data_IF_638055683941
#
_entry.id   IF_638055683941
#
_cell.length_a   1.000
_cell.length_b   1.000
_cell.length_c   1.000
_cell.angle_alpha   90.00
_cell.angle_beta   90.00
_cell.angle_gamma   90.00
#
_symmetry.space_group_name_H-M   'P 1'
#
loop_
_entity.id
_entity.type
_entity.pdbx_description
1 polymer ?
#
# COMPACT_ATOMS: atom_id res chain seq x y z
N UNK A 1 23.17 10.87 -62.69
CA UNK A 1 24.27 12.20 -61.42
C UNK A 1 22.96 12.32 -60.60
N UNK A 2 24.16 12.34 -59.45
CA UNK A 2 23.24 12.44 -58.15
C UNK A 2 22.99 11.53 -56.77
N UNK A 3 23.83 11.30 -56.27
CA UNK A 3 23.19 10.21 -54.91
C UNK A 3 23.05 10.94 -53.93
N UNK A 4 21.92 10.85 -53.47
CA UNK A 4 21.35 11.17 -52.42
C UNK A 4 22.30 11.08 -51.17
N UNK A 5 22.93 11.63 -50.33
CA UNK A 5 23.58 11.59 -49.40
C UNK A 5 22.31 11.64 -47.95
N UNK A 6 22.30 10.39 -47.28
CA UNK A 6 21.93 9.84 -46.20
C UNK A 6 22.64 10.37 -44.97
N UNK A 7 22.35 11.53 -44.06
CA UNK A 7 22.64 12.26 -43.19
C UNK A 7 22.64 11.35 -41.94
N UNK A 8 23.15 10.53 -41.38
CA UNK A 8 23.25 9.74 -40.20
C UNK A 8 23.38 10.96 -39.09
N UNK A 9 22.37 11.18 -38.19
CA UNK A 9 22.35 11.58 -37.09
C UNK A 9 23.00 10.97 -35.90
N UNK A 10 24.27 11.13 -35.28
CA UNK A 10 24.52 10.56 -34.55
C UNK A 10 23.39 10.31 -33.36
N UNK A 11 23.51 8.97 -32.41
CA UNK A 11 22.44 8.19 -31.75
C UNK A 11 23.23 9.44 -29.86
N UNK A 12 22.05 9.87 -29.76
CA UNK A 12 23.01 10.89 -28.46
C UNK A 12 23.12 9.39 -27.11
N UNK A 13 24.08 8.96 -26.86
CA UNK A 13 24.44 8.09 -25.67
C UNK A 13 24.02 8.86 -24.72
N UNK A 14 23.13 7.69 -24.01
CA UNK A 14 22.53 7.90 -22.58
C UNK A 14 23.44 7.42 -21.69
N UNK A 15 23.47 8.60 -20.88
CA UNK A 15 24.69 8.52 -19.66
C UNK A 15 24.17 7.42 -18.55
N UNK A 16 24.42 6.88 -17.82
CA UNK A 16 23.71 6.24 -16.72
C UNK A 16 23.04 7.43 -15.41
N UNK A 17 22.35 7.06 -15.40
CA UNK A 17 21.49 7.88 -14.71
C UNK A 17 22.47 7.66 -12.89
N UNK A 18 22.99 8.74 -12.51
CA UNK A 18 23.90 8.08 -11.02
C UNK A 18 22.60 8.19 -9.89
N UNK A 19 22.55 8.04 -8.76
CA UNK A 19 21.92 7.28 -7.75
C UNK A 19 21.68 8.38 -7.08
N UNK A 20 20.12 8.41 -6.88
CA UNK A 20 19.85 9.99 -6.07
C UNK A 20 20.11 9.51 -4.82
N UNK A 21 21.38 10.61 -4.61
CA UNK A 21 21.98 10.87 -3.48
C UNK A 21 20.33 11.08 -2.16
N UNK A 22 20.91 10.28 -1.22
CA UNK A 22 19.90 10.25 -0.20
C UNK A 22 20.40 11.98 0.77
N UNK A 23 19.61 12.87 0.20
CA UNK A 23 19.55 13.78 0.70
C UNK A 23 19.33 13.79 2.74
N UNK A 24 20.36 14.13 3.30
CA UNK A 24 20.42 14.00 4.69
C UNK A 24 19.14 15.04 5.18
N UNK A 25 18.78 14.95 6.26
CA UNK A 25 17.77 15.61 6.48
C UNK A 25 18.16 16.80 7.49
N UNK A 26 17.92 18.36 6.87
CA UNK A 26 19.17 19.44 6.86
C UNK A 26 18.60 19.58 8.28
N UNK A 27 19.38 20.62 9.03
CA UNK A 27 18.65 20.53 10.78
C UNK A 27 18.16 22.31 10.68
N UNK A 28 17.03 22.16 10.44
CA UNK A 28 16.09 23.19 10.86
C UNK A 28 16.19 24.15 12.00
N UNK A 29 16.63 25.02 12.08
CA UNK A 29 16.94 26.08 13.38
C UNK A 29 16.01 26.07 14.40
N UNK A 30 16.11 25.90 15.69
CA UNK A 30 14.98 26.21 16.68
C UNK A 30 14.41 27.54 16.56
N UNK A 31 15.18 28.49 16.16
CA UNK A 31 14.23 30.06 16.24
C UNK A 31 13.64 29.92 14.76
N UNK A 32 14.17 29.22 14.02
CA UNK A 32 12.71 29.12 12.51
C UNK A 32 11.66 28.43 13.04
N UNK A 33 11.82 27.46 13.47
CA UNK A 33 10.52 26.92 13.87
C UNK A 33 9.37 28.16 14.83
N UNK A 34 10.80 28.64 16.04
CA UNK A 34 10.06 29.68 16.57
C UNK A 34 8.91 30.93 16.10
N UNK A 35 9.50 30.95 14.79
CA UNK A 35 8.76 32.14 13.70
C UNK A 35 8.16 31.78 13.22
N UNK A 36 7.84 30.31 12.81
CA UNK A 36 7.17 29.54 11.63
C UNK A 36 5.97 29.18 12.95
N UNK A 37 5.99 28.51 14.13
CA UNK A 37 4.84 28.51 15.38
C UNK A 37 4.20 29.74 15.56
N UNK A 38 5.21 31.34 15.44
CA UNK A 38 4.37 32.62 15.74
C UNK A 38 3.47 32.62 14.52
N UNK A 39 4.07 32.73 13.03
CA UNK A 39 3.34 32.88 12.18
C UNK A 39 1.94 32.45 11.96
N UNK A 40 1.79 30.92 12.16
CA UNK A 40 0.44 30.27 12.10
C UNK A 40 -0.30 30.14 13.64
N UNK A 41 0.41 30.80 15.13
CA UNK A 41 -0.47 30.99 15.75
C UNK A 41 -1.48 32.54 15.13
N UNK A 42 -0.96 33.19 14.68
CA UNK A 42 -1.66 34.32 14.38
C UNK A 42 -2.40 33.86 12.64
N UNK A 43 -2.22 33.45 11.85
CA UNK A 43 -2.65 33.14 10.83
C UNK A 43 -2.85 31.91 10.49
N UNK A 44 -3.64 30.86 11.35
CA UNK A 44 -4.24 29.34 11.39
C UNK A 44 -4.51 29.14 10.00
N UNK A 45 -4.90 29.64 9.63
CA UNK A 45 -5.01 29.37 7.45
C UNK A 45 -4.57 30.66 7.10
N UNK A 46 -3.53 30.20 6.03
CA UNK A 46 -2.62 31.14 4.80
C UNK A 46 -3.99 30.76 3.72
N UNK A 47 -4.13 31.56 2.86
CA UNK A 47 -4.83 30.80 2.12
C UNK A 47 -3.93 30.63 0.38
N UNK A 48 -2.71 31.21 0.48
CA UNK A 48 -2.20 31.41 -1.02
C UNK A 48 -0.54 30.62 -0.64
N UNK A 49 0.16 30.31 -1.17
CA UNK A 49 1.48 29.88 -1.44
C UNK A 49 2.03 31.69 -1.61
N UNK A 50 1.78 32.51 -2.51
CA UNK A 50 1.98 33.97 -2.37
C UNK A 50 2.43 34.32 -1.09
N UNK A 51 1.09 34.29 -0.31
CA UNK A 51 0.66 35.52 0.80
C UNK A 51 2.41 34.49 2.04
N UNK A 52 2.32 33.12 1.79
CA UNK A 52 2.77 32.71 2.71
C UNK A 52 4.40 32.85 2.29
N UNK A 53 4.77 33.30 1.23
CA UNK A 53 6.27 33.39 1.17
C UNK A 53 6.35 34.95 1.16
N UNK A 54 5.69 35.83 0.72
CA UNK A 54 5.56 37.28 1.89
C UNK A 54 6.16 37.38 3.13
N UNK A 55 5.40 36.28 3.79
CA UNK A 55 5.56 36.63 5.24
C UNK A 55 7.39 35.62 5.45
N UNK A 56 7.35 34.70 4.81
CA UNK A 56 9.13 34.03 4.72
C UNK A 56 9.82 34.96 4.58
N UNK A 57 9.34 36.10 3.66
CA UNK A 57 10.86 37.14 3.03
C UNK A 57 10.98 37.91 4.65
N UNK A 58 10.27 38.30 5.58
CA UNK A 58 10.37 38.78 6.78
C UNK A 58 10.61 37.65 7.99
N UNK A 59 11.01 36.54 7.73
CA UNK A 59 11.89 36.08 8.81
C UNK A 59 13.06 36.04 8.81
N UNK A 60 13.81 36.54 9.99
CA UNK A 60 15.25 36.65 10.29
C UNK A 60 16.14 35.42 10.39
N UNK A 61 15.36 33.87 10.81
CA UNK A 61 15.96 33.09 10.56
C UNK A 61 16.20 31.91 9.70
N UNK A 62 15.76 32.03 9.05
CA UNK A 62 15.64 31.24 7.30
C UNK A 62 17.22 30.26 7.65
N UNK A 63 16.91 28.86 7.77
CA UNK A 63 18.26 28.43 7.67
C UNK A 63 19.03 28.56 6.54
N UNK A 64 20.66 28.24 6.54
CA UNK A 64 21.29 28.55 5.82
C UNK A 64 21.12 27.61 4.70
N UNK A 65 21.28 28.27 3.17
CA UNK A 65 20.69 27.73 2.27
C UNK A 65 19.55 27.04 1.73
N UNK A 66 18.43 27.92 2.37
CA UNK A 66 16.99 27.84 2.35
C UNK A 66 16.99 29.64 1.42
N UNK A 67 16.45 29.28 0.70
CA UNK A 67 15.26 30.90 -0.16
C UNK A 67 14.01 30.81 0.72
N UNK A 68 12.59 31.83 0.84
CA UNK A 68 11.51 31.89 1.19
C UNK A 68 11.15 30.74 0.05
N UNK A 69 11.00 30.62 -0.98
CA UNK A 69 10.30 29.99 -2.01
C UNK A 69 11.19 28.36 -1.80
N UNK A 70 12.39 28.10 -1.24
CA UNK A 70 12.86 26.71 -0.97
C UNK A 70 12.48 25.76 0.19
N UNK A 71 12.23 26.93 0.99
CA UNK A 71 11.09 27.00 2.67
C UNK A 71 9.99 26.58 2.32
N UNK A 72 9.33 27.09 1.81
CA UNK A 72 8.15 26.28 1.72
C UNK A 72 7.96 24.80 0.53
N UNK A 73 8.62 24.64 -0.30
CA UNK A 73 8.74 23.54 -0.91
C UNK A 73 9.05 22.54 0.40
N UNK A 74 10.14 23.06 0.96
CA UNK A 74 10.91 21.64 2.00
C UNK A 74 9.93 21.71 3.18
N UNK A 75 9.75 22.54 3.71
CA UNK A 75 7.95 22.61 4.85
C UNK A 75 7.22 21.58 4.38
N UNK A 76 6.64 21.90 2.69
CA UNK A 76 5.86 20.87 2.37
C UNK A 76 6.24 19.29 2.30
N UNK A 77 7.69 18.91 1.90
CA UNK A 77 8.32 17.71 1.65
C UNK A 77 8.31 17.14 3.12
N UNK A 78 8.38 18.02 4.22
CA UNK A 78 8.65 17.21 5.68
C UNK A 78 7.74 17.41 6.31
N UNK A 79 6.21 17.83 5.60
CA UNK A 79 5.16 17.82 5.83
C UNK A 79 4.60 18.46 7.04
N UNK A 80 5.46 19.03 7.49
CA UNK A 80 5.09 20.19 8.84
C UNK A 80 4.27 21.33 8.21
N UNK A 81 4.25 21.64 6.90
CA UNK A 81 3.07 22.68 6.40
C UNK A 81 1.87 21.75 5.49
N UNK A 82 0.84 21.87 5.43
CA UNK A 82 0.20 20.85 4.20
C UNK A 82 -1.05 21.93 3.92
N UNK A 83 -0.99 22.00 2.59
CA UNK A 83 -2.29 22.79 1.76
C UNK A 83 -4.21 22.27 1.58
N UNK A 84 -4.89 22.24 2.47
CA UNK A 84 -5.85 22.08 2.49
C UNK A 84 -6.63 22.41 0.76
N UNK A 85 -7.49 21.74 0.59
CA UNK A 85 -8.48 22.20 -0.74
C UNK A 85 -9.48 22.17 -0.46
N UNK A 86 -10.19 21.84 0.58
CA UNK A 86 -11.49 21.99 0.96
C UNK A 86 -11.14 23.31 2.03
N UNK A 87 -12.79 24.05 1.83
CA UNK A 87 -13.08 25.35 2.15
C UNK A 87 -13.21 25.57 3.72
N UNK A 88 -12.50 26.67 4.61
CA UNK A 88 -11.65 27.26 3.59
C UNK A 88 -10.30 26.72 3.28
N UNK A 89 -10.25 27.31 1.75
CA UNK A 89 -8.66 26.71 1.46
C UNK A 89 -7.32 27.34 2.25
N UNK A 90 -5.85 26.64 2.39
CA UNK A 90 -4.70 27.05 2.52
C UNK A 90 -4.01 26.66 3.53
N UNK A 91 -3.27 27.05 3.61
CA UNK A 91 -1.67 26.23 3.96
C UNK A 91 -2.13 26.22 5.94
N UNK A 92 -2.13 25.10 6.21
CA UNK A 92 -2.02 25.12 8.19
C UNK A 92 -0.75 24.27 8.35
N UNK A 93 -0.29 24.55 9.70
CA UNK A 93 0.63 23.69 10.28
C UNK A 93 0.11 22.54 11.01
N UNK A 94 1.11 21.61 10.92
CA UNK A 94 0.99 20.69 11.82
C UNK A 94 1.93 20.12 12.68
N UNK A 95 1.13 20.90 13.90
CA UNK A 95 1.88 20.89 14.89
C UNK A 95 2.17 19.46 15.64
N UNK A 96 1.55 18.33 15.49
CA UNK A 96 2.36 17.33 15.76
C UNK A 96 3.88 16.77 15.01
N UNK A 97 3.68 17.28 13.91
CA UNK A 97 5.30 16.70 12.70
C UNK A 97 5.96 17.75 13.62
N UNK A 98 5.57 19.11 14.04
CA UNK A 98 6.92 20.52 14.73
C UNK A 98 6.73 19.75 15.84
N UNK A 99 5.98 18.84 16.85
CA UNK A 99 6.46 18.58 18.23
C UNK A 99 7.54 17.19 18.15
N UNK A 100 7.29 16.74 17.52
CA UNK A 100 8.44 15.44 16.68
C UNK A 100 9.47 15.70 15.93
N UNK A 101 9.81 16.55 15.58
CA UNK A 101 11.04 17.41 14.99
C UNK A 101 11.77 18.20 15.98
N UNK A 102 11.36 18.70 17.09
CA UNK A 102 11.91 19.45 17.87
C UNK A 102 12.54 18.27 19.40
N UNK A 103 11.74 17.10 19.34
CA UNK A 103 11.74 16.40 20.38
C UNK A 103 13.33 15.38 19.53
N UNK A 104 13.08 15.19 18.41
CA UNK A 104 14.42 14.68 17.86
C UNK A 104 15.73 15.36 17.99
N UNK A 105 15.26 16.30 17.94
CA UNK A 105 17.04 17.12 17.63
C UNK A 105 17.40 17.22 19.69
N UNK A 106 16.56 17.38 20.32
CA UNK A 106 17.31 17.35 22.00
C UNK A 106 17.73 15.67 22.16
N UNK A 107 17.40 15.03 21.76
CA UNK A 107 17.88 13.32 21.74
C UNK A 107 19.24 12.60 20.79
N UNK A 108 19.61 14.25 20.33
CA UNK A 108 21.11 13.65 19.63
C UNK A 108 22.68 14.20 20.79
N UNK A 109 22.16 14.90 21.82
CA UNK A 109 23.09 15.57 22.65
C UNK A 109 22.73 14.39 23.93
N UNK A 110 23.57 13.80 24.86
CA UNK A 110 23.82 12.58 25.51
C UNK A 110 23.48 10.96 25.48
N UNK A 111 24.32 10.78 24.73
CA UNK A 111 24.09 9.57 24.51
C UNK A 111 25.60 8.93 25.78
N UNK A 112 25.07 8.97 27.02
CA UNK A 112 25.74 7.90 28.26
C UNK A 112 25.13 7.05 29.45
N UNK A 113 25.41 5.94 29.48
CA UNK A 113 25.53 5.36 30.22
C UNK A 113 23.73 5.06 31.06
N UNK A 114 23.73 3.90 30.89
CA UNK A 114 23.11 2.65 32.16
C UNK A 114 22.88 3.41 33.46
N UNK A 115 21.56 2.93 33.90
CA UNK A 115 20.88 2.64 35.17
C UNK A 115 19.69 2.28 35.09
N UNK A 116 19.14 1.71 35.08
CA UNK A 116 18.35 0.81 36.89
C UNK A 116 16.96 1.66 37.50
N UNK A 117 16.24 1.28 37.29
CA UNK A 117 14.81 1.35 37.60
C UNK A 117 14.38 1.45 39.46
N UNK A 118 14.08 2.42 39.84
CA UNK A 118 13.34 1.55 40.84
C UNK A 118 11.25 2.17 40.65
N UNK A 119 11.37 1.33 41.47
CA UNK A 119 9.78 0.87 41.76
C UNK A 119 8.88 1.96 42.75
N UNK A 120 8.48 2.49 42.50
CA UNK A 120 7.45 3.25 43.56
C UNK A 120 5.95 2.83 43.56
N UNK A 121 5.46 2.19 44.71
CA UNK A 121 4.20 1.83 45.37
C UNK A 121 3.88 3.30 45.84
N UNK A 122 2.45 3.28 45.87
CA UNK A 122 1.81 4.31 46.90
C UNK A 122 0.27 3.80 46.23
N UNK A 123 -0.28 3.31 47.04
CA UNK A 123 -1.13 3.34 48.27
C UNK A 123 -2.64 3.45 47.47
N UNK A 124 -3.54 2.72 47.68
CA UNK A 124 -5.13 3.66 47.89
C UNK A 124 -5.42 4.14 48.71
N UNK A 125 -6.84 4.93 48.87
CA UNK A 125 -7.49 4.87 49.69
C UNK A 125 -9.28 3.86 49.42
N UNK A 126 -9.78 3.43 50.27
CA UNK A 126 -10.76 2.43 50.29
C UNK A 126 -12.20 3.44 50.39
N UNK A 127 -13.20 3.48 50.06
CA UNK A 127 -14.48 3.17 50.83
C UNK A 127 -15.51 2.46 50.04
N UNK A 128 -16.26 2.31 51.46
CA UNK A 128 -17.03 1.22 51.23
C UNK A 128 -18.49 1.43 51.53
N UNK A 129 -19.53 1.34 51.20
CA UNK A 129 -20.82 1.75 50.56
C UNK A 129 -22.00 0.41 49.98
N UNK A 130 -22.07 -0.49 50.84
CA UNK A 130 -23.01 -1.59 50.71
C UNK A 130 -24.14 -1.01 50.45
N UNK A 131 -25.07 -1.07 49.59
CA UNK A 131 -26.63 -1.56 49.72
C UNK A 131 -27.19 -2.58 48.50
N UNK A 132 -28.00 -3.53 49.65
CA UNK A 132 -28.55 -5.28 49.02
C UNK A 132 -29.77 -4.66 47.96
N UNK A 133 -30.00 -5.46 47.06
CA UNK A 133 -31.98 -5.99 47.09
C UNK A 133 -31.83 -6.21 45.63
N UNK A 134 -32.40 -6.92 45.24
CA UNK A 134 -33.43 -7.27 44.18
C UNK A 134 -33.61 -8.13 42.66
N UNK A 135 -32.96 -9.00 42.46
CA UNK A 135 -33.86 -9.98 41.85
C UNK A 135 -34.83 -9.33 40.80
N UNK A 136 -34.87 -9.41 39.24
CA UNK A 136 -35.43 -9.16 38.02
C UNK A 136 -34.82 -10.12 37.10
N UNK A 137 -35.42 -11.38 36.86
CA UNK A 137 -35.49 -12.25 35.53
C UNK A 137 -36.17 -11.66 34.44
N UNK A 138 -35.57 -11.22 33.74
CA UNK A 138 -36.09 -11.15 32.59
C UNK A 138 -35.00 -11.68 31.30
N UNK A 139 -35.40 -13.27 30.55
CA UNK A 139 -34.66 -13.33 29.87
C UNK A 139 -34.90 -12.79 28.48
N UNK A 140 -34.87 -11.49 28.00
CA UNK A 140 -35.28 -11.28 26.71
C UNK A 140 -34.19 -12.25 25.76
N UNK A 141 -34.58 -13.12 25.27
CA UNK A 141 -34.46 -13.56 24.06
C UNK A 141 -33.63 -12.65 23.33
N UNK A 142 -32.12 -12.33 23.34
CA UNK A 142 -31.64 -11.70 22.27
C UNK A 142 -31.25 -12.55 21.48
N UNK A 143 -32.20 -12.68 20.24
CA UNK A 143 -31.41 -13.22 18.90
C UNK A 143 -30.19 -12.86 18.37
N UNK A 144 -29.30 -13.98 18.64
CA UNK A 144 -28.36 -13.44 18.56
C UNK A 144 -28.10 -13.71 16.89
N UNK A 145 -28.28 -12.81 16.01
CA UNK A 145 -27.99 -12.54 14.71
C UNK A 145 -26.95 -12.17 14.34
N UNK A 146 -26.01 -13.42 14.07
CA UNK A 146 -24.90 -13.17 13.71
C UNK A 146 -24.86 -12.47 12.33
N UNK A 147 -24.70 -11.30 12.62
CA UNK A 147 -24.33 -10.47 11.43
C UNK A 147 -22.54 -10.75 11.30
N UNK A 148 -22.39 -10.97 10.45
CA UNK A 148 -20.92 -11.80 10.14
C UNK A 148 -20.71 -10.69 9.23
N UNK A 149 -20.83 -9.50 9.26
CA UNK A 149 -20.13 -7.64 8.19
C UNK A 149 -19.30 -8.80 7.23
N UNK A 150 -19.24 -9.16 6.06
CA UNK A 150 -18.33 -8.99 4.81
C UNK A 150 -17.25 -8.47 4.65
N UNK A 151 -15.86 -9.15 4.49
CA UNK A 151 -14.63 -8.40 4.76
C UNK A 151 -14.42 -6.60 4.09
N UNK A 152 -15.52 -6.75 3.45
CA UNK A 152 -15.55 -5.72 2.12
C UNK A 152 -15.97 -4.27 3.32
N UNK A 153 -17.19 -4.43 3.81
CA UNK A 153 -17.50 -4.10 4.96
C UNK A 153 -16.94 -3.46 5.99
N UNK A 154 -15.98 -4.35 6.44
CA UNK A 154 -14.96 -4.16 7.29
C UNK A 154 -14.20 -2.98 6.42
N UNK A 155 -13.62 -3.29 5.44
CA UNK A 155 -12.21 -2.63 5.48
C UNK A 155 -12.93 -1.16 4.65
N UNK A 156 -13.73 -0.90 4.40
CA UNK A 156 -14.57 0.29 4.38
C UNK A 156 -14.81 1.31 5.37
N UNK A 157 -15.13 0.58 6.81
CA UNK A 157 -15.00 1.14 8.01
C UNK A 157 -13.49 1.18 8.35
N UNK A 158 -12.88 2.02 7.95
CA UNK A 158 -11.27 2.30 9.01
C UNK A 158 -11.65 2.09 10.50
N UNK A 159 -11.04 1.92 11.45
CA UNK A 159 -11.03 1.49 12.53
C UNK A 159 -10.23 2.74 13.19
N UNK A 160 -10.63 3.51 14.47
CA UNK A 160 -10.25 4.21 14.93
C UNK A 160 -8.77 3.37 15.63
N UNK A 161 -7.54 3.38 15.11
CA UNK A 161 -6.49 3.00 16.09
C UNK A 161 -5.98 3.99 16.26
N UNK A 162 -5.84 3.48 17.39
CA UNK A 162 -4.54 3.91 18.88
C UNK A 162 -3.45 4.72 17.93
N UNK A 163 -2.28 6.31 17.90
CA UNK A 163 -1.68 6.62 17.21
C UNK A 163 -0.37 5.58 17.61
N UNK A 164 -0.24 4.98 18.74
CA UNK A 164 0.42 4.44 19.67
C UNK A 164 1.21 2.37 18.65
N UNK A 165 -0.18 2.46 18.48
CA UNK A 165 -0.06 1.27 17.68
C UNK A 165 0.26 1.33 16.06
N UNK A 166 -0.35 2.60 15.51
CA UNK A 166 -0.02 2.30 14.59
C UNK A 166 2.00 3.14 14.08
N UNK A 167 2.02 3.17 15.31
CA UNK A 167 3.50 3.74 15.54
C UNK A 167 4.19 2.09 14.94
N UNK A 168 3.81 0.81 15.18
CA UNK A 168 4.50 -0.45 15.15
C UNK A 168 4.53 -0.20 13.83
N UNK A 169 3.49 -0.15 13.09
CA UNK A 169 3.49 -0.59 11.38
C UNK A 169 4.73 0.43 10.73
N UNK A 170 4.91 0.03 9.79
CA UNK A 170 5.90 0.49 8.35
C UNK A 170 5.06 0.97 7.91
N UNK A 171 5.27 2.24 6.87
CA UNK A 171 4.96 3.32 6.41
C UNK A 171 3.90 2.45 5.01
N UNK A 172 4.41 1.76 4.84
CA UNK A 172 3.66 0.66 3.71
C UNK A 172 2.45 0.21 4.20
N UNK A 173 2.55 -0.55 5.52
CA UNK A 173 0.96 -1.22 6.06
C UNK A 173 -0.12 -0.17 6.77
N UNK A 174 0.96 1.00 7.17
CA UNK A 174 -0.09 2.20 7.45
C UNK A 174 -1.28 3.07 6.20
N UNK A 175 -0.13 2.85 5.08
CA UNK A 175 -0.68 2.81 3.65
C UNK A 175 -1.90 2.16 3.32
N UNK A 176 -1.33 1.16 3.17
CA UNK A 176 -2.82 -0.03 2.98
C UNK A 176 -3.69 -0.46 3.71
N UNK A 177 -3.63 -0.08 5.07
CA UNK A 177 -3.91 -0.03 6.40
C UNK A 177 -5.54 0.86 5.88
N UNK A 178 -5.03 2.20 5.78
CA UNK A 178 -5.75 3.01 4.95
C UNK A 178 -6.60 2.98 3.78
N UNK A 179 -6.65 2.44 2.99
CA UNK A 179 -6.72 2.63 1.66
C UNK A 179 -8.10 1.62 1.49
N UNK A 180 -9.26 2.53 0.64
CA UNK A 180 -10.51 1.79 0.92
C UNK A 180 -10.70 0.19 -0.39
N UNK A 181 -11.65 -0.18 -0.19
CA UNK A 181 -11.56 -1.27 -1.14
C UNK A 181 -11.86 -1.15 -2.77
N UNK A 182 -12.19 0.14 -2.97
CA UNK A 182 -11.77 0.56 -4.27
C UNK A 182 -10.46 0.99 -4.74
N UNK A 183 -9.52 1.63 -3.52
CA UNK A 183 -8.21 1.56 -3.78
C UNK A 183 -7.10 0.45 -4.01
N UNK A 184 -7.94 -0.64 -3.43
CA UNK A 184 -7.08 -1.45 -3.48
C UNK A 184 -7.44 -2.36 -4.53
N UNK A 185 -8.89 -2.29 -5.27
CA UNK A 185 -9.36 -2.89 -6.63
C UNK A 185 -8.84 -2.43 -7.85
N UNK A 186 -7.82 -1.25 -7.73
CA UNK A 186 -6.85 -0.36 -8.56
C UNK A 186 -5.33 -0.88 -8.67
N UNK A 187 -4.60 -1.40 -7.76
CA UNK A 187 -3.70 -1.88 -7.42
C UNK A 187 -3.00 -3.31 -8.33
N UNK A 188 -1.74 -2.71 -9.05
CA UNK A 188 -1.40 -4.01 -9.94
C UNK A 188 -1.09 -5.11 -8.54
N UNK A 189 -1.12 -6.76 -9.61
CA UNK A 189 -0.71 -7.84 -8.67
C UNK A 189 0.48 -7.69 -8.06
N UNK A 190 1.71 -7.04 -8.24
CA UNK A 190 2.98 -7.31 -7.91
C UNK A 190 2.54 -6.46 -6.24
N UNK A 191 1.87 -5.36 -6.59
CA UNK A 191 1.54 -4.47 -5.31
C UNK A 191 0.83 -5.11 -4.50
N UNK A 192 -0.51 -5.90 -4.31
CA UNK A 192 -1.36 -6.28 -3.95
C UNK A 192 -0.31 -7.55 -3.37
N UNK A 193 0.99 -8.63 -4.08
CA UNK A 193 1.19 -9.65 -3.40
C UNK A 193 2.21 -8.80 -2.16
N UNK A 194 2.90 -8.07 -2.50
CA UNK A 194 3.67 -7.35 -1.75
C UNK A 194 2.95 -6.81 -0.19
N UNK A 195 1.79 -6.16 -0.54
CA UNK A 195 0.73 -6.00 0.79
C UNK A 195 0.78 -6.41 1.44
N UNK A 196 0.09 -8.27 0.49
CA UNK A 196 -0.23 -9.09 1.17
C UNK A 196 0.74 -9.61 2.48
N UNK A 197 1.97 -9.88 1.72
CA UNK A 197 3.14 -10.25 2.36
C UNK A 197 3.64 -9.11 3.71
N UNK A 198 3.43 -7.93 3.52
CA UNK A 198 3.94 -7.12 4.38
C UNK A 198 2.45 -6.90 5.74
N UNK A 199 1.64 -7.36 5.62
CA UNK A 199 0.59 -7.16 6.70
C UNK A 199 0.49 -8.42 7.32
N UNK A 200 0.78 -9.63 6.16
CA UNK A 200 1.05 -10.79 7.04
C UNK A 200 2.24 -11.16 8.19
N UNK A 201 3.20 -10.26 7.58
CA UNK A 201 4.21 -10.08 8.81
C UNK A 201 3.70 -9.25 9.90
N UNK A 202 3.34 -7.85 9.38
CA UNK A 202 2.51 -6.89 10.97
C UNK A 202 1.75 -7.30 12.01
N UNK A 203 1.08 -8.50 11.16
CA UNK A 203 0.39 -8.62 11.93
C UNK A 203 0.59 -9.62 13.31
N UNK A 204 2.06 -9.94 13.25
CA UNK A 204 2.54 -10.71 14.31
C UNK A 204 2.75 -9.77 15.30
N UNK A 205 3.31 -8.74 15.12
CA UNK A 205 3.50 -7.13 16.07
C UNK A 205 2.16 -6.99 17.00
N UNK A 206 1.03 -7.75 16.94
CA UNK A 206 0.33 -7.55 17.95
C UNK A 206 -0.20 -8.89 18.12
N UNK A 207 -0.83 -7.97 19.94
CA UNK A 207 -1.54 -9.63 20.52
C UNK A 207 -2.71 -9.77 20.92
N UNK A 208 -3.51 -10.51 20.76
CA UNK A 208 -4.88 -10.58 20.61
C UNK A 208 -5.38 -10.84 22.16
N UNK A 209 -4.62 -10.65 23.53
CA UNK A 209 -4.72 -10.87 24.55
C UNK A 209 -5.39 -9.18 24.94
N UNK A 210 -5.03 -8.06 24.34
CA UNK A 210 -5.02 -6.99 24.76
C UNK A 210 -6.80 -6.08 24.09
N UNK A 211 -7.37 -5.94 24.36
CA UNK A 211 -8.51 -5.50 23.22
C UNK A 211 -8.28 -4.53 22.54
N UNK A 212 -7.42 -3.53 22.47
CA UNK A 212 -6.85 -2.57 21.30
C UNK A 212 -6.51 -2.99 20.53
N UNK A 213 -5.74 -4.07 20.90
CA UNK A 213 -4.83 -4.75 19.74
C UNK A 213 -5.71 -5.84 18.89
N UNK A 214 -6.10 -6.25 19.81
CA UNK A 214 -7.89 -7.58 19.13
C UNK A 214 -8.46 -6.49 18.20
N UNK A 215 -8.86 -5.29 18.08
CA UNK A 215 -9.57 -4.18 16.55
C UNK A 215 -8.54 -4.10 15.67
N UNK A 216 -7.55 -4.51 16.02
CA UNK A 216 -5.99 -4.06 14.93
C UNK A 216 -5.88 -4.96 14.29
N UNK A 217 -5.73 -6.74 14.86
CA UNK A 217 -5.80 -7.90 14.64
C UNK A 217 -6.98 -8.13 13.89
N UNK A 218 -8.25 -7.69 14.14
CA UNK A 218 -9.69 -8.54 13.33
C UNK A 218 -9.36 -7.89 11.66
N UNK A 219 -8.86 -6.20 11.91
CA UNK A 219 -8.88 -5.88 10.92
C UNK A 219 -8.24 -5.94 9.96
N UNK A 220 -6.61 -6.47 10.44
CA UNK A 220 -5.82 -6.93 9.60
C UNK A 220 -6.03 -8.30 8.92
N UNK A 221 -6.68 -9.16 10.06
CA UNK A 221 -7.31 -10.29 9.18
C UNK A 221 -8.26 -10.43 8.27
N UNK A 222 -9.04 -9.30 8.13
CA UNK A 222 -9.95 -8.62 7.25
C UNK A 222 -9.12 -8.19 5.76
N UNK A 223 -8.44 -7.19 6.02
CA UNK A 223 -7.65 -6.56 5.10
C UNK A 223 -6.41 -7.93 3.87
N UNK A 224 -6.12 -8.75 4.90
CA UNK A 224 -5.38 -10.05 4.14
C UNK A 224 -6.19 -10.93 3.29
N UNK A 225 -7.12 -11.03 4.23
CA UNK A 225 -8.38 -11.90 3.40
C UNK A 225 -9.07 -11.43 2.11
N UNK A 226 -8.87 -10.09 2.06
CA UNK A 226 -9.64 -9.32 0.90
C UNK A 226 -8.36 -8.87 0.20
N UNK A 227 -7.16 -9.06 0.42
CA UNK A 227 -6.09 -9.18 -0.64
C UNK A 227 -5.91 -10.42 -1.07
N UNK A 228 -5.88 -11.76 -0.10
CA UNK A 228 -5.57 -12.90 -1.17
C UNK A 228 -6.84 -13.04 -2.39
N UNK A 229 -8.27 -12.74 -1.68
CA UNK A 229 -9.28 -12.43 -3.37
C UNK A 229 -8.98 -11.78 -4.06
N UNK A 230 -8.29 -10.70 -3.84
CA UNK A 230 -8.01 -10.03 -4.78
C UNK A 230 -6.83 -10.22 -6.38
N UNK A 231 -5.78 -10.82 -4.93
CA UNK A 231 -4.45 -11.43 -5.86
C UNK A 231 -5.19 -12.38 -6.64
N UNK A 232 -5.38 -13.64 -6.31
CA UNK A 232 -6.00 -14.84 -6.79
C UNK A 232 -7.16 -14.48 -7.97
N UNK A 233 -7.90 -13.36 -7.96
CA UNK A 233 -8.32 -13.57 -9.36
C UNK A 233 -7.35 -12.15 -10.40
N UNK A 234 -6.43 -11.72 -10.05
CA UNK A 234 -5.64 -11.02 -10.78
C UNK A 234 -4.47 -12.37 -11.35
N UNK A 235 -4.25 -13.43 -10.67
CA UNK A 235 -3.50 -14.26 -10.76
C UNK A 235 -4.00 -14.89 -12.01
N UNK A 236 -5.43 -15.34 -11.65
CA UNK A 236 -6.31 -16.08 -12.54
C UNK A 236 -6.59 -15.16 -14.05
N UNK A 237 -6.45 -13.48 -13.98
CA UNK A 237 -6.42 -12.95 -15.06
C UNK A 237 -5.52 -12.80 -15.75
N UNK A 238 -3.96 -12.73 -15.48
CA UNK A 238 -2.63 -12.84 -16.05
C UNK A 238 -2.92 -14.66 -16.51
N UNK A 239 -3.17 -15.43 -15.70
CA UNK A 239 -3.04 -16.46 -16.37
C UNK A 239 -4.10 -16.98 -17.76
N UNK A 240 -4.93 -16.13 -18.00
CA UNK A 240 -5.76 -16.69 -19.13
C UNK A 240 -5.11 -15.28 -20.37
N UNK A 241 -4.71 -14.74 -19.80
CA UNK A 241 -3.85 -13.36 -21.01
C UNK A 241 -2.97 -14.24 -21.27
N UNK A 242 -1.80 -14.22 -20.58
CA UNK A 242 -0.84 -15.66 -21.13
C UNK A 242 -1.34 -16.80 -21.75
N UNK A 243 -2.19 -17.61 -21.49
CA UNK A 243 -2.62 -18.80 -22.29
C UNK A 243 -3.20 -18.25 -23.70
N UNK A 244 -4.13 -17.21 -23.74
CA UNK A 244 -4.61 -16.39 -24.93
C UNK A 244 -3.28 -15.85 -25.23
N UNK A 245 -2.11 -15.32 -25.05
CA UNK A 245 -1.46 -14.98 -25.94
C UNK A 245 -0.01 -15.71 -26.55
N UNK A 246 0.26 -17.08 -25.86
CA UNK A 246 1.14 -17.93 -25.79
C UNK A 246 0.56 -19.48 -26.60
N UNK A 247 -0.90 -20.00 -26.39
CA UNK A 247 -1.76 -20.65 -27.55
C UNK A 247 -2.90 -20.12 -28.23
N UNK A 248 -3.53 -19.20 -27.59
CA UNK A 248 -4.84 -18.99 -28.61
C UNK A 248 -4.22 -18.33 -29.89
N UNK A 249 -3.85 -17.16 -29.64
CA UNK A 249 -3.67 -16.62 -30.74
C UNK A 249 -2.34 -17.52 -31.51
N UNK A 250 -1.30 -18.17 -31.47
CA UNK A 250 -0.44 -18.51 -32.58
C UNK A 250 -1.52 -19.98 -32.55
N UNK A 251 -2.54 -20.34 -32.52
CA UNK A 251 -3.32 -21.06 -33.33
C UNK A 251 -4.46 -20.63 -34.01
N UNK A 252 -4.63 -19.57 -33.63
CA UNK A 252 -5.48 -18.51 -34.31
C UNK A 252 -4.63 -18.06 -35.82
N UNK A 253 -3.26 -18.43 -35.84
CA UNK A 253 -2.06 -17.81 -37.14
C UNK A 253 -1.65 -18.54 -37.62
N UNK A 254 -2.55 -20.32 -37.10
CA UNK A 254 -2.10 -21.70 -37.98
C UNK A 254 -0.81 -22.42 -37.66
N UNK A 255 0.26 -21.66 -36.86
CA UNK A 255 1.22 -22.66 -35.80
C UNK A 255 1.05 -23.46 -35.63
N UNK A 256 -0.54 -24.50 -34.99
CA UNK A 256 -0.07 -25.48 -35.05
C UNK A 256 -1.40 -26.55 -35.62
N UNK A 257 -1.51 -25.93 -36.71
CA UNK A 257 -1.43 -27.10 -38.05
C UNK A 257 -1.33 -27.95 -38.27
N UNK A 258 -0.05 -28.16 -38.66
CA UNK A 258 0.73 -29.41 -38.71
C UNK A 258 -0.09 -30.36 -37.32
N UNK A 259 0.28 -29.75 -36.09
CA UNK A 259 -0.16 -30.80 -35.21
C UNK A 259 -1.58 -30.93 -35.03
N UNK A 260 -2.46 -29.96 -35.63
CA UNK A 260 -3.67 -29.97 -35.40
C UNK A 260 -4.43 -31.25 -36.37
N UNK A 261 -4.16 -31.02 -37.39
CA UNK A 261 -4.46 -31.93 -39.01
C UNK A 261 -3.92 -33.54 -38.64
N UNK A 262 -2.90 -33.96 -37.54
CA UNK A 262 -2.39 -34.93 -37.50
C UNK A 262 -3.40 -35.83 -36.06
N UNK A 263 -3.56 -35.12 -35.36
CA UNK A 263 -4.21 -35.31 -33.92
C UNK A 263 -5.70 -35.51 -34.25
N UNK A 264 -6.14 -34.32 -34.94
CA UNK A 264 -7.75 -34.24 -34.71
C UNK A 264 -7.78 -35.67 -35.59
N UNK A 265 -7.41 -36.00 -36.78
CA UNK A 265 -7.71 -37.41 -37.59
C UNK A 265 -8.41 -38.29 -36.45
N UNK A 266 -7.72 -38.88 -35.07
CA UNK A 266 -7.83 -39.65 -34.24
C UNK A 266 -8.99 -38.80 -33.36
N UNK A 267 -9.21 -37.71 -33.48
CA UNK A 267 -9.99 -36.83 -32.27
C UNK A 267 -9.25 -37.03 -30.92
N UNK A 268 -7.94 -37.41 -31.09
CA UNK A 268 -6.97 -37.49 -29.82
C UNK A 268 -7.23 -35.81 -28.82
N UNK A 269 -7.94 -34.92 -28.37
CA UNK A 269 -7.90 -33.75 -27.82
C UNK A 269 -6.43 -33.60 -26.79
N UNK A 270 -6.46 -34.66 -26.35
CA UNK A 270 -5.51 -34.58 -24.40
C UNK A 270 -3.91 -35.24 -25.29
N UNK A 271 -3.53 -35.73 -26.30
CA UNK A 271 -2.54 -35.37 -27.08
C UNK A 271 -2.25 -34.52 -27.78
N UNK A 272 -3.34 -34.17 -28.19
CA UNK A 272 -2.98 -33.09 -29.21
C UNK A 272 -2.70 -31.77 -28.43
N UNK A 273 -3.39 -31.56 -26.77
CA UNK A 273 -2.51 -30.61 -26.27
C UNK A 273 -0.97 -30.74 -25.54
N UNK A 274 -0.75 -31.82 -25.26
CA UNK A 274 0.34 -32.53 -24.83
C UNK A 274 1.40 -32.18 -25.97
N UNK A 275 0.94 -31.83 -27.56
CA UNK A 275 2.24 -31.64 -28.63
C UNK A 275 2.41 -30.23 -28.70
N UNK A 276 1.27 -29.54 -28.52
CA UNK A 276 0.88 -27.82 -28.16
C UNK A 276 1.88 -27.57 -27.09
N UNK A 277 1.86 -28.20 -26.25
CA UNK A 277 2.92 -27.49 -25.04
C UNK A 277 4.10 -27.62 -24.73
N UNK A 278 4.32 -29.04 -25.63
CA UNK A 278 5.56 -29.83 -26.29
C UNK A 278 6.01 -28.23 -26.94
N UNK A 279 5.39 -28.06 -28.49
CA UNK A 279 6.24 -27.31 -28.99
C UNK A 279 6.21 -25.89 -28.89
N UNK A 280 5.17 -25.60 -27.66
CA UNK A 280 5.37 -23.76 -27.12
C UNK A 280 6.98 -23.81 -25.98
N UNK A 281 7.45 -25.09 -25.31
CA UNK A 281 8.26 -25.35 -24.84
C UNK A 281 8.60 -24.42 -23.37
N UNK A 282 10.10 -23.56 -23.41
CA UNK A 282 9.93 -22.51 -22.31
C UNK A 282 9.21 -21.90 -21.79
N UNK A 283 8.23 -20.97 -23.32
CA UNK A 283 7.31 -20.12 -23.06
C UNK A 283 5.69 -20.61 -22.04
N UNK A 284 6.45 -21.84 -21.62
CA UNK A 284 4.81 -22.29 -20.55
C UNK A 284 5.17 -22.03 -19.28
N UNK A 285 6.38 -22.21 -18.87
CA UNK A 285 6.78 -21.70 -17.91
C UNK A 285 6.36 -20.48 -17.21
N UNK A 286 6.27 -19.78 -18.14
CA UNK A 286 5.63 -18.28 -17.93
C UNK A 286 4.20 -18.15 -16.95
N UNK A 287 3.59 -19.22 -16.93
CA UNK A 287 2.38 -19.52 -16.90
C UNK A 287 2.08 -19.99 -15.25
N UNK A 288 1.53 -19.31 -14.65
CA UNK A 288 1.33 -19.65 -13.17
C UNK A 288 0.54 -21.36 -13.12
N UNK A 289 0.52 -21.98 -13.91
CA UNK A 289 -0.71 -23.09 -13.99
C UNK A 289 0.27 -24.89 -13.98
N UNK A 290 -0.18 -25.96 -13.06
CA UNK A 290 0.64 -26.70 -13.44
C UNK A 290 0.44 -27.41 -15.23
N UNK A 291 1.28 -28.24 -15.38
CA UNK A 291 0.94 -28.99 -16.79
C UNK A 291 -0.13 -29.29 -16.64
N UNK A 292 -0.62 -30.15 -16.03
CA UNK A 292 -2.10 -30.70 -15.91
C UNK A 292 -3.05 -30.27 -16.14
N UNK A 293 -3.19 -28.83 -15.28
CA UNK A 293 -4.62 -27.86 -15.55
C UNK A 293 -4.03 -27.21 -16.74
N UNK A 294 -2.58 -26.63 -17.12
CA UNK A 294 -3.11 -26.36 -18.36
C UNK A 294 -3.41 -26.94 -19.32
N UNK A 295 -2.95 -28.39 -19.62
CA UNK A 295 -3.35 -29.69 -20.67
C UNK A 295 -5.02 -29.06 -20.56
N UNK A 296 -5.38 -29.44 -19.44
CA UNK A 296 -7.54 -29.51 -19.43
C UNK A 296 -7.79 -28.09 -20.05
N UNK A 297 -7.29 -26.78 -20.00
CA UNK A 297 -7.55 -25.61 -20.04
C UNK A 297 -7.61 -25.19 -21.79
N UNK A 298 -6.29 -26.29 -22.56
CA UNK A 298 -6.02 -26.53 -23.71
C UNK A 298 -7.11 -27.15 -24.43
N UNK A 299 -7.01 -28.70 -23.67
CA UNK A 299 -8.23 -29.40 -24.19
C UNK A 299 -9.65 -28.75 -24.54
N UNK A 300 -9.76 -27.92 -23.56
CA UNK A 300 -11.26 -27.07 -23.75
C UNK A 300 -11.11 -25.97 -24.38
N UNK A 301 -10.45 -25.34 -24.81
CA UNK A 301 -9.78 -24.74 -26.09
C UNK A 301 -10.46 -25.31 -27.18
N UNK A 302 -9.78 -26.11 -27.30
CA UNK A 302 -9.89 -26.97 -28.46
C UNK A 302 -11.09 -27.67 -28.83
N UNK A 303 -11.59 -28.31 -27.82
CA UNK A 303 -13.39 -28.60 -27.57
C UNK A 303 -14.08 -27.54 -28.15
N UNK A 304 -13.98 -26.47 -27.83
CA UNK A 304 -14.82 -25.08 -27.89
C UNK A 304 -14.63 -24.85 -29.21
N UNK A 305 -13.66 -25.52 -29.69
CA UNK A 305 -13.37 -24.47 -31.37
C UNK A 305 -13.70 -25.71 -32.49
N UNK A 306 -14.06 -26.90 -31.93
CA UNK A 306 -13.83 -28.22 -32.91
C UNK A 306 -15.05 -28.61 -32.58
N UNK A 307 -15.68 -28.41 -31.50
CA UNK A 307 -17.46 -29.13 -30.79
C UNK A 307 -18.38 -29.29 -32.25
N UNK A 308 -18.11 -28.46 -33.24
CA UNK A 308 -18.95 -28.17 -34.19
C UNK A 308 -18.95 -28.86 -35.57
N UNK A 309 -18.06 -30.37 -35.76
CA UNK A 309 -18.21 -30.99 -36.47
C UNK A 309 -18.57 -32.41 -36.19
N UNK A 310 -19.88 -32.71 -35.99
CA UNK A 310 -20.66 -33.75 -36.19
C UNK A 310 -21.94 -33.50 -36.74
#
# INVERSE_FOLDING_TARGET
>A
MNPQKKTNKPRKSSTPRKPKQIKQPLTISSSFIGELKNLFKENPLIPSATVLLEKFKNFKNIPPKWTPNTSIKQLRADGIIKYSKKKPQGYSLDAQILSEFLKNKNTNVNRSTSKTIPSIKSKNPRSQGKADVKKGHHSTKVKVISNKKTAAEIIDKIPSIPQYLLKRFSSNDVKIMKMGVFDINRLPLQKVDFYLESLSSARILFDGNYNNEKIILEYIDAKIKYLSKVSHKLHEEEGERLIKKIFVQPMNEGKFDKILTKCMKKYDLDECAFKIIKKVGGKVKKIPLSEYALRKKIVEILSKRYSKKN
#
